data_IF_991717316482
#
_entry.id   IF_991717316482
#
_cell.length_a   1.000
_cell.length_b   1.000
_cell.length_c   1.000
_cell.angle_alpha   90.00
_cell.angle_beta   90.00
_cell.angle_gamma   90.00
#
_symmetry.space_group_name_H-M   'P 1'
#
loop_
_entity.id
_entity.type
_entity.pdbx_description
1 polymer ?
#
# COMPACT_ATOMS: atom_id res chain seq x y z
N UNK A 1 -18.48 -29.28 -37.61
CA UNK A 1 -18.44 -29.09 -36.70
C UNK A 1 -17.24 -28.47 -36.08
N UNK A 2 -17.04 -27.05 -36.34
CA UNK A 2 -15.37 -26.79 -35.91
C UNK A 2 -16.19 -25.81 -34.79
N UNK A 3 -15.50 -26.27 -33.52
CA UNK A 3 -14.82 -25.87 -32.66
C UNK A 3 -14.23 -24.65 -32.66
N UNK A 4 -14.73 -23.38 -32.44
CA UNK A 4 -13.83 -22.16 -32.20
C UNK A 4 -13.74 -22.11 -30.75
N UNK A 5 -12.55 -22.34 -30.65
CA UNK A 5 -11.55 -22.31 -29.19
C UNK A 5 -11.73 -20.40 -29.20
N UNK A 6 -12.74 -20.23 -28.63
CA UNK A 6 -12.60 -18.89 -28.08
C UNK A 6 -11.50 -19.15 -27.03
N UNK A 7 -9.85 -18.37 -27.45
CA UNK A 7 -9.41 -18.15 -26.18
C UNK A 7 -9.51 -16.97 -25.80
N UNK A 8 -9.43 -17.08 -24.36
CA UNK A 8 -9.92 -15.90 -23.77
C UNK A 8 -8.83 -15.15 -23.74
N UNK A 9 -8.68 -13.82 -23.65
CA UNK A 9 -7.40 -12.52 -24.11
C UNK A 9 -6.82 -13.03 -22.90
N UNK A 10 -5.94 -13.12 -22.95
CA UNK A 10 -4.76 -13.11 -21.78
C UNK A 10 -4.68 -11.48 -21.10
N UNK A 11 -5.04 -12.17 -19.56
CA UNK A 11 -4.88 -11.08 -18.58
C UNK A 11 -3.36 -10.15 -18.74
N UNK A 12 -3.72 -8.98 -19.25
CA UNK A 12 -2.74 -7.88 -19.00
C UNK A 12 -1.85 -8.11 -17.47
N UNK A 13 -0.54 -8.56 -18.33
CA UNK A 13 0.44 -8.79 -16.24
C UNK A 13 0.27 -7.26 -16.08
N UNK A 14 -0.02 -7.38 -14.55
CA UNK A 14 0.11 -6.65 -13.49
C UNK A 14 0.90 -5.22 -13.16
N UNK A 15 2.28 -6.14 -13.71
CA UNK A 15 3.53 -4.73 -13.53
C UNK A 15 3.29 -4.17 -15.08
N UNK A 16 2.22 -4.25 -15.95
CA UNK A 16 1.90 -3.38 -17.04
C UNK A 16 1.80 -1.57 -16.53
N UNK A 17 0.47 -1.62 -15.46
CA UNK A 17 0.28 -0.44 -14.62
C UNK A 17 1.77 0.19 -14.40
N UNK A 18 2.90 -0.12 -13.72
CA UNK A 18 3.64 0.09 -13.22
C UNK A 18 4.90 0.61 -14.09
N UNK A 19 4.91 -0.09 -15.38
CA UNK A 19 5.91 0.30 -16.46
C UNK A 19 5.47 1.72 -17.28
N UNK A 20 4.29 1.71 -17.90
CA UNK A 20 3.41 2.44 -18.63
C UNK A 20 2.27 3.41 -17.46
N UNK A 21 3.07 4.52 -17.07
CA UNK A 21 2.56 5.23 -16.23
C UNK A 21 2.36 6.76 -16.86
N UNK A 22 1.47 7.66 -16.40
CA UNK A 22 0.88 8.87 -17.03
C UNK A 22 2.31 10.00 -16.51
N UNK A 23 1.88 11.06 -17.70
CA UNK A 23 3.20 11.95 -17.37
C UNK A 23 2.95 12.74 -15.69
N UNK A 24 4.35 12.80 -15.09
CA UNK A 24 4.19 13.04 -13.61
C UNK A 24 4.00 12.41 -12.73
N UNK A 25 3.83 10.82 -12.51
CA UNK A 25 3.90 9.75 -12.29
C UNK A 25 5.65 9.38 -12.23
N UNK A 26 6.25 8.86 -11.28
CA UNK A 26 7.58 8.41 -11.47
C UNK A 26 7.48 7.19 -11.85
N UNK A 27 8.93 7.01 -12.66
CA UNK A 27 8.50 5.67 -13.36
C UNK A 27 9.90 4.86 -13.16
N UNK A 28 9.78 3.95 -13.07
CA UNK A 28 10.93 2.53 -13.04
C UNK A 28 12.07 2.83 -13.80
N UNK A 29 13.11 2.55 -13.35
CA UNK A 29 14.37 2.80 -14.39
C UNK A 29 14.64 1.40 -15.38
N UNK A 30 15.17 2.03 -16.51
CA UNK A 30 15.78 0.60 -16.96
C UNK A 30 16.45 0.01 -16.41
N UNK A 31 16.29 -1.24 -16.47
CA UNK A 31 17.34 -2.57 -15.34
C UNK A 31 18.22 -3.25 -16.85
N UNK A 32 19.32 -2.82 -16.40
CA UNK A 32 20.37 -3.85 -17.84
C UNK A 32 20.14 -5.46 -17.47
N UNK A 33 20.12 -5.93 -16.74
CA UNK A 33 19.82 -7.19 -16.56
C UNK A 33 18.81 -7.51 -16.47
N UNK A 34 18.23 -8.53 -17.44
CA UNK A 34 16.87 -8.78 -17.65
C UNK A 34 16.03 -9.68 -16.22
N UNK A 35 17.14 -10.36 -15.83
CA UNK A 35 16.62 -11.49 -14.82
C UNK A 35 16.04 -10.91 -13.86
N UNK A 36 17.32 -9.60 -13.03
CA UNK A 36 16.45 -8.76 -11.93
C UNK A 36 15.45 -8.05 -12.32
N UNK A 37 14.59 -7.42 -13.59
CA UNK A 37 13.57 -6.95 -13.69
C UNK A 37 12.33 -8.16 -13.84
N UNK A 38 12.80 -9.13 -14.35
CA UNK A 38 12.22 -10.90 -14.31
C UNK A 38 11.60 -10.88 -13.04
N UNK A 39 12.59 -10.81 -12.20
CA UNK A 39 12.16 -11.42 -10.40
C UNK A 39 11.73 -10.34 -9.55
N UNK A 40 11.47 -9.04 -10.20
CA UNK A 40 10.93 -7.86 -9.29
C UNK A 40 9.43 -7.59 -10.19
N UNK A 41 9.21 -8.01 -11.50
CA UNK A 41 7.83 -7.70 -11.87
C UNK A 41 6.88 -9.47 -11.47
N UNK A 42 8.30 -10.37 -11.04
CA UNK A 42 7.13 -11.48 -10.34
C UNK A 42 7.07 -11.68 -8.96
N UNK A 43 8.20 -10.48 -7.99
CA UNK A 43 7.55 -10.45 -6.73
C UNK A 43 6.40 -9.31 -6.64
N UNK A 44 6.36 -8.58 -7.58
CA UNK A 44 5.07 -7.39 -7.25
C UNK A 44 3.88 -8.56 -8.16
N UNK A 45 3.99 -9.31 -8.82
CA UNK A 45 2.85 -10.09 -8.88
C UNK A 45 2.27 -11.24 -7.64
N UNK A 46 3.46 -11.39 -7.51
CA UNK A 46 3.04 -12.10 -5.58
C UNK A 46 2.37 -11.39 -4.63
N UNK A 47 2.90 -9.92 -4.58
CA UNK A 47 2.39 -9.03 -3.65
C UNK A 47 1.23 -8.88 -4.02
N UNK A 48 0.43 -8.69 -5.31
CA UNK A 48 -0.31 -8.19 -5.82
C UNK A 48 -1.28 -8.91 -5.99
N UNK A 49 -1.69 -10.86 -5.67
CA UNK A 49 -2.36 -11.82 -5.24
C UNK A 49 -2.21 -12.13 -3.75
N UNK A 50 -1.38 -11.65 -3.07
CA UNK A 50 -1.39 -11.95 -1.69
C UNK A 50 -3.20 -11.78 -0.92
N UNK A 51 -3.32 -12.53 0.02
CA UNK A 51 -4.45 -12.46 0.63
C UNK A 51 -4.98 -11.39 1.02
N UNK A 52 -3.54 -10.44 1.48
CA UNK A 52 -3.66 -9.13 2.58
C UNK A 52 -3.92 -8.26 1.22
N UNK A 53 -3.72 -8.19 -0.10
CA UNK A 53 -4.35 -7.61 -0.92
C UNK A 53 -5.68 -7.99 -1.42
N UNK A 54 -5.39 -9.13 -1.49
CA UNK A 54 -7.00 -9.73 -2.25
C UNK A 54 -8.21 -10.49 -0.89
N UNK A 55 -7.55 -9.40 0.43
CA UNK A 55 -8.34 -9.75 1.67
C UNK A 55 -10.30 -9.53 1.37
N UNK A 56 -10.67 -11.09 1.55
CA UNK A 56 -12.15 -10.84 1.50
C UNK A 56 -12.67 -9.70 1.79
N UNK A 57 -12.56 -9.05 3.37
CA UNK A 57 -13.19 -7.95 3.48
C UNK A 57 -13.09 -6.47 2.21
N UNK A 58 -12.11 -6.52 1.68
CA UNK A 58 -11.80 -4.97 0.82
C UNK A 58 -12.52 -5.87 -0.19
N UNK A 59 -12.64 -7.00 -1.09
CA UNK A 59 -12.93 -7.73 -2.53
C UNK A 59 -14.69 -7.44 -1.66
N UNK A 60 -15.10 -7.44 -1.22
CA UNK A 60 -16.36 -7.30 -0.25
C UNK A 60 -17.33 -6.41 -0.34
N UNK A 61 -15.98 -5.04 -0.21
CA UNK A 61 -16.31 -3.85 0.31
C UNK A 61 -16.84 -2.83 -1.01
N UNK A 62 -16.10 -3.57 -2.19
CA UNK A 62 -15.75 -3.01 -3.78
C UNK A 62 -17.49 -2.73 -4.08
N UNK A 63 -18.91 -4.08 -3.33
CA UNK A 63 -19.82 -4.45 -4.03
C UNK A 63 -21.16 -4.24 -3.18
N UNK A 64 -20.46 -4.45 -1.59
CA UNK A 64 -21.41 -4.22 -0.58
C UNK A 64 -21.03 -3.64 0.41
N UNK A 65 -22.35 -2.40 0.15
CA UNK A 65 -22.33 -1.16 1.29
C UNK A 65 -22.41 -1.33 3.04
N UNK A 66 -21.56 -0.77 3.49
CA UNK A 66 -21.42 -0.59 4.87
C UNK A 66 -22.79 0.42 5.23
N UNK A 67 -23.49 -0.60 7.02
CA UNK A 67 -23.66 0.56 7.89
C UNK A 67 -23.07 1.67 8.18
N UNK A 68 -23.31 2.67 8.94
CA UNK A 68 -22.69 3.68 8.83
C UNK A 68 -21.87 3.28 10.05
N UNK A 69 -22.17 2.75 10.93
CA UNK A 69 -20.74 2.07 11.86
C UNK A 69 -20.22 1.19 11.69
N UNK A 70 -20.26 0.35 10.79
CA UNK A 70 -19.37 -0.53 10.29
C UNK A 70 -18.26 0.47 9.15
N UNK A 71 -18.52 1.39 8.58
CA UNK A 71 -17.73 2.32 7.93
C UNK A 71 -16.93 3.42 8.79
N UNK A 72 -17.63 3.52 10.11
CA UNK A 72 -16.96 4.80 11.04
C UNK A 72 -15.69 3.43 11.92
N UNK A 73 -16.24 2.02 12.40
CA UNK A 73 -15.30 1.47 12.76
C UNK A 73 -13.88 1.33 11.69
N UNK A 74 -14.20 1.05 10.29
CA UNK A 74 -13.36 0.54 9.33
C UNK A 74 -12.20 1.83 8.83
N UNK A 75 -12.80 3.04 8.85
CA UNK A 75 -11.57 4.05 8.63
C UNK A 75 -11.44 4.13 9.71
N UNK A 76 -11.80 4.21 11.08
CA UNK A 76 -10.92 4.53 12.41
C UNK A 76 -9.80 3.38 12.48
N UNK A 77 -9.70 2.24 12.13
CA UNK A 77 -8.53 1.52 11.84
C UNK A 77 -8.09 1.59 10.78
N UNK A 78 -7.85 2.09 9.82
CA UNK A 78 -7.05 2.44 8.73
C UNK A 78 -6.12 3.89 9.14
N UNK A 79 -6.76 4.96 10.39
CA UNK A 79 -6.52 6.07 10.91
C UNK A 79 -5.18 5.70 11.33
N UNK A 80 -5.28 4.65 12.23
CA UNK A 80 -4.49 4.23 13.11
C UNK A 80 -3.40 2.99 12.33
N UNK A 81 -3.65 2.84 11.18
CA UNK A 81 -2.43 2.02 10.38
C UNK A 81 -1.67 3.23 9.75
N UNK A 82 -2.45 4.10 9.04
CA UNK A 82 -1.40 4.86 8.30
C UNK A 82 -0.97 6.58 9.02
N UNK A 83 -1.14 6.57 10.66
CA UNK A 83 -0.90 8.03 10.98
C UNK A 83 0.95 7.81 11.07
N UNK A 84 1.84 6.69 11.34
CA UNK A 84 3.12 7.27 11.41
C UNK A 84 3.51 7.03 10.48
N UNK A 85 3.19 6.36 9.00
CA UNK A 85 4.39 6.32 7.75
C UNK A 85 5.41 6.87 7.64
N UNK A 86 5.02 8.27 7.34
CA UNK A 86 6.07 9.30 6.75
C UNK A 86 7.21 9.18 7.28
N UNK A 87 6.99 9.28 9.17
CA UNK A 87 7.99 9.13 10.35
C UNK A 87 9.01 7.55 10.42
N UNK A 88 8.39 6.68 10.10
CA UNK A 88 8.87 5.50 9.44
C UNK A 88 9.75 5.16 8.06
N UNK A 89 8.88 5.77 6.87
CA UNK A 89 9.98 5.96 6.05
C UNK A 89 11.10 6.83 5.86
N UNK A 90 11.18 8.22 6.65
CA UNK A 90 12.34 8.91 7.05
C UNK A 90 13.17 8.04 7.96
N UNK A 91 12.78 6.88 8.58
CA UNK A 91 13.77 6.30 9.68
C UNK A 91 14.44 5.57 8.60
N UNK A 92 13.88 5.11 7.56
CA UNK A 92 14.91 4.31 6.77
C UNK A 92 16.39 5.06 6.17
N UNK A 93 16.29 6.56 5.92
CA UNK A 93 17.41 7.15 5.95
C UNK A 93 18.44 7.07 6.67
N UNK A 94 18.81 6.88 7.60
CA UNK A 94 19.72 6.31 8.64
C UNK A 94 20.64 4.94 8.18
N UNK A 95 19.80 4.06 7.71
CA UNK A 95 20.01 3.03 7.56
C UNK A 95 20.58 2.52 5.81
N UNK A 96 21.15 3.59 4.98
CA UNK A 96 22.07 3.57 4.09
C UNK A 96 22.76 4.86 4.00
N UNK A 97 24.34 4.59 3.60
CA UNK A 97 24.74 5.64 2.88
C UNK A 97 25.11 5.82 1.53
N UNK A 98 24.29 4.52 0.74
CA UNK A 98 23.85 5.21 -0.83
C UNK A 98 22.83 5.79 -0.89
N UNK A 99 23.74 7.11 -1.76
CA UNK A 99 22.88 8.46 -1.99
C UNK A 99 21.85 8.44 -2.93
N UNK A 100 21.75 6.54 -4.15
CA UNK A 100 20.77 6.27 -4.97
C UNK A 100 19.12 5.95 -3.76
N UNK A 101 19.65 4.94 -3.07
CA UNK A 101 18.72 4.61 -1.98
C UNK A 101 18.15 5.83 -1.20
N UNK A 102 18.70 6.77 -0.55
CA UNK A 102 18.59 7.53 0.25
C UNK A 102 17.50 8.70 -0.40
N UNK A 103 17.54 9.05 -2.14
CA UNK A 103 17.16 10.00 -2.89
C UNK A 103 15.81 9.53 -2.98
N UNK A 104 15.67 8.21 -3.28
CA UNK A 104 14.22 7.41 -3.50
C UNK A 104 13.40 7.40 -2.12
N UNK A 105 13.79 7.51 -1.19
CA UNK A 105 13.17 7.15 -0.21
C UNK A 105 12.89 8.74 0.44
N UNK A 106 13.47 9.72 0.31
CA UNK A 106 13.54 11.58 0.36
C UNK A 106 12.38 11.74 -0.54
N UNK A 107 12.33 10.73 -1.60
CA UNK A 107 11.02 11.40 -2.91
C UNK A 107 9.99 10.99 -1.95
N UNK A 108 9.52 9.66 -1.57
CA UNK A 108 8.65 9.48 -1.06
C UNK A 108 8.02 10.08 0.09
N UNK A 109 8.75 10.59 1.27
CA UNK A 109 8.67 11.54 2.26
C UNK A 109 8.20 12.96 1.49
N UNK A 110 8.55 13.44 0.52
CA UNK A 110 8.33 14.82 -0.10
C UNK A 110 6.80 14.75 -0.51
N UNK A 111 6.26 13.22 -0.99
CA UNK A 111 5.14 13.08 -1.28
C UNK A 111 4.09 13.33 -0.79
N UNK A 112 4.39 12.64 0.41
CA UNK A 112 3.88 12.57 1.86
C UNK A 112 3.31 14.02 2.58
N UNK A 113 4.88 14.45 2.59
CA UNK A 113 4.66 16.12 3.63
C UNK A 113 5.26 17.07 3.44
N UNK A 114 6.01 16.98 1.89
CA UNK A 114 6.22 17.99 1.59
C UNK A 114 5.52 19.19 0.83
N UNK A 115 4.32 18.57 0.25
CA UNK A 115 3.21 20.03 -0.46
C UNK A 115 2.83 20.61 0.59
N UNK A 116 2.00 21.63 0.33
CA UNK A 116 1.40 22.66 1.17
C UNK A 116 0.26 21.89 2.38
N UNK A 117 -0.89 20.77 1.50
CA UNK A 117 -1.25 20.05 2.35
C UNK A 117 -0.50 18.60 2.27
N UNK A 118 -0.57 18.10 3.29
CA UNK A 118 -0.09 16.73 3.55
C UNK A 118 -1.45 15.57 3.23
N UNK A 119 -0.61 14.27 2.71
CA UNK A 119 -1.67 13.31 2.33
C UNK A 119 -2.51 13.07 3.45
N UNK A 120 -1.66 13.20 4.89
CA UNK A 120 -2.29 13.25 6.54
C UNK A 120 -3.59 14.31 6.38
N UNK A 121 -2.84 15.78 6.27
CA UNK A 121 -4.22 16.60 6.12
C UNK A 121 -5.62 16.19 5.11
N UNK A 122 -5.35 15.41 3.70
CA UNK A 122 -6.39 15.23 3.11
C UNK A 122 -7.08 14.32 3.46
N UNK A 123 -6.58 13.12 4.66
CA UNK A 123 -7.07 11.99 4.97
C UNK A 123 -8.14 12.27 5.68
N UNK A 124 -7.48 13.21 7.45
CA UNK A 124 -8.39 13.67 8.54
C UNK A 124 -9.84 14.77 7.42
N UNK A 125 -9.29 15.33 6.54
CA UNK A 125 -10.92 15.81 5.63
C UNK A 125 -11.35 15.25 5.06
N UNK A 126 -11.22 13.63 4.93
CA UNK A 126 -11.99 12.34 4.38
C UNK A 126 -12.71 11.72 5.91
N UNK A 127 -11.86 12.05 6.93
CA UNK A 127 -12.75 11.37 8.12
C UNK A 127 -13.44 12.20 8.20
N UNK A 128 -12.88 13.48 8.48
CA UNK A 128 -14.62 14.40 9.10
C UNK A 128 -15.55 14.95 7.90
N UNK A 129 -15.66 14.39 6.46
CA UNK A 129 -16.67 14.03 5.72
C UNK A 129 -17.62 13.35 6.35
N UNK A 130 -16.65 11.91 7.10
CA UNK A 130 -17.48 11.03 7.14
C UNK A 130 -18.31 10.87 8.32
N UNK A 131 -17.98 11.84 9.22
CA UNK A 131 -18.23 12.47 10.51
C UNK A 131 -17.50 11.77 11.85
N UNK A 132 -16.19 11.44 11.39
CA UNK A 132 -15.07 10.73 12.28
C UNK A 132 -14.25 12.03 12.59
N UNK A 133 -14.60 12.47 13.74
CA UNK A 133 -14.04 13.69 13.95
C UNK A 133 -12.84 13.57 14.91
N UNK A 134 -11.84 14.28 15.15
CA UNK A 134 -10.49 14.24 15.70
C UNK A 134 -10.71 13.50 17.20
N UNK A 135 -11.27 14.26 18.17
CA UNK A 135 -12.04 14.11 19.16
C UNK A 135 -12.19 12.27 19.05
N UNK A 136 -12.90 11.87 18.22
CA UNK A 136 -13.59 10.60 18.34
C UNK A 136 -12.45 9.52 17.55
N UNK A 137 -11.11 9.83 17.20
CA UNK A 137 -9.87 9.07 16.89
C UNK A 137 -9.27 9.05 18.43
N UNK A 138 -8.94 10.13 19.06
CA UNK A 138 -8.36 10.29 20.09
C UNK A 138 -8.55 9.61 21.42
N UNK A 139 -10.12 9.34 21.04
CA UNK A 139 -10.41 8.80 22.40
C UNK A 139 -11.03 6.87 21.67
N UNK A 140 -10.68 6.41 20.55
CA UNK A 140 -10.40 5.09 19.54
C UNK A 140 -9.41 4.26 19.95
N UNK A 141 -10.05 3.12 20.57
CA UNK A 141 -9.14 2.51 21.23
C UNK A 141 -8.77 1.31 19.82
N UNK A 142 -7.45 1.72 19.12
CA UNK A 142 -7.26 0.53 18.18
C UNK A 142 -7.33 -1.08 18.13
N UNK A 143 -7.37 -1.57 17.47
CA UNK A 143 -7.61 -3.43 17.73
C UNK A 143 -5.94 -3.96 18.08
N UNK A 144 -5.98 -4.91 18.51
CA UNK A 144 -4.84 -5.47 18.87
C UNK A 144 -3.92 -5.36 17.66
N UNK A 145 -4.36 -6.22 16.82
CA UNK A 145 -3.44 -6.24 15.54
C UNK A 145 -3.29 -5.45 14.56
N UNK A 146 -3.94 -3.84 14.73
CA UNK A 146 -3.59 -2.65 14.10
C UNK A 146 -2.66 -2.27 15.05
N UNK A 147 -2.30 -2.13 16.32
CA UNK A 147 -1.28 -2.06 16.57
C UNK A 147 0.12 -2.59 16.25
N UNK A 148 -0.11 -4.02 16.59
CA UNK A 148 0.80 -4.86 16.05
C UNK A 148 1.17 -4.52 14.41
N UNK A 149 0.74 -4.06 13.63
CA UNK A 149 0.71 -3.85 12.69
C UNK A 149 1.34 -2.86 12.25
N UNK A 150 1.14 -1.50 13.38
CA UNK A 150 2.19 0.10 13.38
C UNK A 150 2.85 -0.23 13.57
N UNK A 151 3.69 -1.13 14.93
CA UNK A 151 4.80 -1.12 15.60
C UNK A 151 5.48 -2.12 14.88
N UNK A 152 5.07 -3.24 13.86
CA UNK A 152 5.53 -4.25 12.81
C UNK A 152 6.54 -2.92 11.63
N UNK A 153 5.60 -2.46 11.40
CA UNK A 153 5.96 -1.38 10.16
C UNK A 153 7.07 -1.13 10.67
N UNK A 154 6.89 -0.20 12.02
CA UNK A 154 8.23 0.65 12.33
C UNK A 154 9.26 0.26 12.67
N UNK A 155 9.33 -1.57 13.43
CA UNK A 155 10.27 -2.00 13.46
C UNK A 155 10.92 -2.67 11.90
N UNK A 156 10.61 -2.49 10.90
CA UNK A 156 10.67 -3.21 9.72
C UNK A 156 11.46 -2.16 8.98
N UNK A 157 10.90 -1.11 9.28
CA UNK A 157 11.59 0.06 8.47
C UNK A 157 12.71 0.97 9.09
N UNK A 158 12.85 0.69 10.79
CA UNK A 158 13.76 1.29 11.20
C UNK A 158 14.98 0.45 12.08
N UNK A 159 14.70 -0.67 12.27
CA UNK A 159 15.38 -1.53 12.99
C UNK A 159 16.02 -2.59 11.59
N UNK A 160 15.18 -2.72 11.32
CA UNK A 160 16.09 -3.85 10.00
C UNK A 160 17.19 -3.70 8.99
N UNK A 161 17.87 -4.29 8.56
CA UNK A 161 18.50 -4.10 6.97
C UNK A 161 17.72 -3.49 6.20
N UNK A 162 18.74 -2.79 5.45
CA UNK A 162 17.99 -1.89 4.24
C UNK A 162 17.23 -2.30 3.23
N UNK A 163 17.82 -3.53 3.16
CA UNK A 163 16.78 -4.52 1.98
C UNK A 163 15.79 -4.92 2.62
N UNK A 164 15.38 -5.40 3.86
CA UNK A 164 14.36 -5.88 4.25
C UNK A 164 13.41 -4.56 4.48
N UNK A 165 14.10 -3.41 4.77
CA UNK A 165 13.05 -2.35 5.08
C UNK A 165 12.82 -1.95 3.67
N UNK A 166 13.79 -1.83 2.46
CA UNK A 166 13.00 -1.93 1.49
C UNK A 166 11.78 -2.85 0.35
N UNK A 167 12.43 -4.08 0.94
CA UNK A 167 11.34 -5.56 0.74
C UNK A 167 9.55 -4.92 1.41
N UNK A 168 9.70 -4.42 2.45
CA UNK A 168 8.85 -4.19 3.60
C UNK A 168 7.91 -2.70 2.75
N UNK A 169 8.72 -1.51 2.28
CA UNK A 169 8.30 -0.77 1.93
C UNK A 169 7.95 -0.84 0.27
N UNK A 170 8.80 -2.15 -0.38
CA UNK A 170 8.07 -2.44 -1.92
C UNK A 170 6.40 -2.55 -1.69
N UNK A 171 6.70 -3.56 -0.66
CA UNK A 171 5.06 -4.60 -0.67
C UNK A 171 4.18 -4.00 0.06
N UNK A 172 4.35 -2.56 1.05
CA UNK A 172 3.47 -1.66 1.04
C UNK A 172 2.80 -0.56 0.29
N UNK A 173 3.98 -0.38 -0.52
CA UNK A 173 3.44 1.00 -1.61
C UNK A 173 2.74 -0.15 -3.01
N UNK A 174 2.75 -1.10 -2.87
CA UNK A 174 2.53 -1.90 -3.94
C UNK A 174 1.35 -2.52 -3.49
N UNK A 175 0.72 -2.71 -2.03
CA UNK A 175 -0.18 -3.20 -1.45
C UNK A 175 -1.37 -1.89 -1.83
N UNK A 176 -0.66 -0.81 -1.45
CA UNK A 176 -1.39 0.45 -1.50
C UNK A 176 -2.02 1.13 -2.30
N UNK A 177 -0.90 0.40 -3.67
CA UNK A 177 -1.72 0.81 -5.12
C UNK A 177 -3.08 0.23 -5.15
N UNK A 178 -3.13 -0.87 -5.09
CA UNK A 178 -4.75 -1.99 -5.24
C UNK A 178 -5.35 -1.62 -4.28
N UNK A 179 -4.87 -1.25 -3.12
CA UNK A 179 -5.79 -1.44 -2.03
C UNK A 179 -6.73 -0.06 -2.28
N UNK A 180 -6.27 1.25 -2.56
CA UNK A 180 -6.97 2.23 -2.99
C UNK A 180 -8.06 2.18 -3.73
N UNK A 181 -7.61 1.53 -5.09
CA UNK A 181 -8.57 1.31 -5.85
C UNK A 181 -9.82 0.71 -5.33
N UNK A 182 -9.88 -0.19 -4.44
CA UNK A 182 -10.90 -1.34 -3.94
C UNK A 182 -11.72 -0.19 -3.30
N UNK A 183 -11.27 0.39 -1.56
CA UNK A 183 -11.41 1.27 -1.51
C UNK A 183 -12.65 2.18 -1.74
N UNK A 184 -11.55 2.72 -3.18
CA UNK A 184 -12.68 3.53 -3.73
C UNK A 184 -13.57 2.97 -4.24
N UNK A 185 -13.73 2.22 -4.95
CA UNK A 185 -14.79 1.42 -5.46
C UNK A 185 -16.09 0.90 -4.37
N UNK A 186 -15.47 0.59 -3.10
CA UNK A 186 -16.43 0.34 -2.10
C UNK A 186 -16.94 2.35 -1.89
N UNK A 187 -16.12 3.19 -1.77
CA UNK A 187 -17.39 4.75 -1.46
C UNK A 187 -17.80 4.55 -2.48
N UNK A 188 -17.42 4.43 -4.12
CA UNK A 188 -18.77 4.69 -4.76
C UNK A 188 -20.16 4.54 -4.44
N UNK A 189 -20.01 2.79 -4.45
CA UNK A 189 -21.12 1.81 -4.14
C UNK A 189 -21.54 2.31 -2.71
N UNK A 190 -20.94 2.99 -2.05
CA UNK A 190 -21.62 3.87 -0.60
C UNK A 190 -22.67 4.81 -1.17
N UNK A 191 -22.55 5.00 -2.72
CA UNK A 191 -22.98 6.98 -3.12
C UNK A 191 -21.99 8.02 -2.55
N UNK A 192 -21.35 8.27 -2.22
CA UNK A 192 -19.62 8.99 -1.72
C UNK A 192 -19.72 9.56 -3.35
N UNK A 193 -19.50 10.74 -3.76
CA UNK A 193 -19.36 11.61 -4.91
C UNK A 193 -17.33 11.62 -4.87
N UNK A 194 -17.49 12.53 -5.90
CA UNK A 194 -15.67 12.73 -6.04
C UNK A 194 -14.72 13.19 -5.66
N UNK A 195 -15.65 14.17 -4.40
CA UNK A 195 -14.96 14.83 -3.54
C UNK A 195 -14.65 14.32 -2.16
N UNK A 196 -15.55 13.58 -2.00
CA UNK A 196 -15.39 12.66 -0.43
C UNK A 196 -14.32 11.91 -1.14
N UNK A 197 -14.54 11.47 -2.43
CA UNK A 197 -12.96 10.33 -2.52
C UNK A 197 -11.79 10.65 -2.94
N UNK A 198 -11.69 11.88 -2.67
CA UNK A 198 -10.59 12.53 -3.46
C UNK A 198 -9.26 12.23 -2.81
N UNK A 199 -9.39 11.57 -1.11
CA UNK A 199 -8.19 11.13 -1.21
C UNK A 199 -7.95 9.51 -1.42
N UNK A 200 -8.75 8.87 -2.00
CA UNK A 200 -8.71 8.07 -2.74
C UNK A 200 -8.25 7.80 -4.26
N UNK A 201 -8.95 8.78 -4.93
CA UNK A 201 -8.29 9.06 -5.88
C UNK A 201 -6.84 9.29 -6.72
N UNK A 202 -6.50 10.37 -5.43
CA UNK A 202 -5.57 10.76 -5.63
C UNK A 202 -4.25 9.69 -5.87
N UNK A 203 -4.74 8.76 -4.55
CA UNK A 203 -3.76 7.79 -4.10
C UNK A 203 -3.28 6.52 -5.01
N UNK A 204 -4.61 6.61 -6.84
CA UNK A 204 -4.60 5.33 -7.29
C UNK A 204 -3.17 5.49 -7.86
N UNK A 205 -2.82 7.31 -8.32
CA UNK A 205 -1.53 7.34 -9.25
C UNK A 205 -0.67 7.30 -8.66
N UNK A 206 -0.56 8.06 -7.21
CA UNK A 206 0.56 8.18 -6.10
C UNK A 206 1.56 7.13 -5.54
N UNK A 207 0.36 6.14 -5.23
CA UNK A 207 1.11 4.75 -4.89
C UNK A 207 2.11 4.03 -5.85
N UNK A 208 1.52 3.84 -7.14
CA UNK A 208 2.33 3.15 -8.25
C UNK A 208 3.80 4.24 -8.71
N UNK A 209 3.80 5.77 -8.53
CA UNK A 209 5.12 6.23 -8.21
C UNK A 209 5.60 6.00 -7.16
N UNK A 210 5.12 5.37 -5.95
CA UNK A 210 6.10 4.90 -4.79
C UNK A 210 6.57 3.97 -5.12
N UNK A 211 5.74 2.77 -5.23
CA UNK A 211 6.05 1.43 -5.60
C UNK A 211 7.20 1.82 -6.85
N UNK A 212 7.28 2.18 -7.85
CA UNK A 212 8.19 2.09 -8.49
C UNK A 212 9.73 2.97 -8.12
N UNK A 213 9.70 4.69 -7.35
CA UNK A 213 10.63 4.22 -6.65
C UNK A 213 11.54 3.35 -5.84
N UNK A 214 10.52 2.57 -5.12
CA UNK A 214 10.92 1.23 -3.90
C UNK A 214 11.55 0.62 -5.20
N UNK A 215 11.17 0.49 -6.50
CA UNK A 215 11.68 -0.51 -7.35
C UNK A 215 13.26 -0.05 -7.77
N UNK A 216 13.50 1.20 -8.04
CA UNK A 216 14.67 2.29 -8.42
C UNK A 216 15.25 2.21 -7.52
N UNK A 217 14.95 2.34 -5.95
CA UNK A 217 16.20 1.71 -5.19
C UNK A 217 16.78 0.11 -4.71
N UNK A 218 15.89 -0.43 -4.83
CA UNK A 218 16.10 -1.91 -5.03
C UNK A 218 16.89 -2.49 -5.89
N UNK A 219 16.75 -2.25 -7.55
CA UNK A 219 17.30 -3.27 -8.47
C UNK A 219 18.33 -2.88 -8.95
N UNK A 220 19.29 -1.96 -8.19
CA UNK A 220 20.79 -2.16 -8.58
C UNK A 220 21.67 -3.26 -7.20
N UNK A 221 20.76 -4.08 -6.43
CA UNK A 221 21.16 -4.94 -5.14
C UNK A 221 20.64 -5.90 -5.06
N UNK A 222 19.15 -6.78 -5.59
CA UNK A 222 18.77 -7.93 -5.86
C UNK A 222 19.50 -8.44 -6.75
N UNK A 223 21.01 -9.02 -7.14
CA UNK A 223 21.50 -9.37 -7.72
C UNK A 223 22.46 -10.74 -6.94
N UNK A 224 22.06 -10.91 -6.01
CA UNK A 224 22.25 -12.20 -5.21
C UNK A 224 21.28 -12.72 -4.17
N UNK A 225 21.06 -14.18 -4.27
CA UNK A 225 20.08 -14.86 -3.49
C UNK A 225 19.82 -14.25 -2.55
N UNK A 226 20.85 -14.04 -2.15
CA UNK A 226 20.93 -13.54 -0.20
C UNK A 226 20.42 -12.10 -0.06
N UNK A 227 20.75 -11.25 -1.25
CA UNK A 227 20.02 -9.89 -1.34
C UNK A 227 18.58 -10.02 -1.30
N UNK A 228 17.55 -11.17 -2.43
CA UNK A 228 16.62 -11.02 -3.00
C UNK A 228 15.83 -11.96 -1.30
N UNK A 229 16.47 -12.70 -0.88
CA UNK A 229 16.38 -13.36 0.42
C UNK A 229 15.66 -12.91 1.82
N UNK A 230 16.88 -11.47 1.83
CA UNK A 230 16.17 -10.16 2.51
C UNK A 230 15.38 -9.76 2.00
N UNK A 231 15.08 -9.32 1.00
CA UNK A 231 14.16 -8.01 0.79
C UNK A 231 13.08 -8.93 0.74
N UNK A 232 12.72 -10.34 0.09
CA UNK A 232 11.91 -11.42 0.03
C UNK A 232 11.07 -11.02 1.71
N UNK A 233 12.48 -11.66 2.97
CA UNK A 233 11.76 -11.44 3.83
C UNK A 233 11.01 -10.27 4.73
N UNK A 234 11.28 -9.43 4.48
CA UNK A 234 10.93 -7.90 4.68
C UNK A 234 9.13 -7.54 3.57
N UNK A 235 9.00 -8.01 2.33
CA UNK A 235 8.07 -7.79 1.36
C UNK A 235 6.82 -9.11 2.66
N UNK A 236 7.37 -10.22 2.76
CA UNK A 236 6.06 -10.57 3.02
C UNK A 236 5.98 -10.90 4.87
N UNK A 237 6.65 -10.73 5.49
CA UNK A 237 6.68 -10.15 6.93
C UNK A 237 5.29 -9.19 6.92
N UNK A 238 5.66 -7.78 6.35
CA UNK A 238 4.92 -7.11 6.22
C UNK A 238 3.56 -7.21 5.42
N UNK A 239 2.99 -8.14 4.61
CA UNK A 239 2.25 -8.40 3.95
C UNK A 239 1.41 -9.56 5.26
N UNK A 240 2.31 -10.34 6.03
CA UNK A 240 1.62 -11.26 6.96
C UNK A 240 1.17 -10.06 8.16
N UNK A 241 1.83 -9.03 8.43
CA UNK A 241 0.99 -8.32 9.55
C UNK A 241 -0.41 -7.41 8.78
N UNK A 242 -0.19 -7.20 7.45
CA UNK A 242 -1.40 -6.32 6.79
C UNK A 242 -2.86 -8.11 6.55
N UNK A 243 -2.68 -8.77 6.37
CA UNK A 243 -2.97 -9.96 6.58
C UNK A 243 -4.02 -9.90 7.91
N UNK A 244 -3.25 -10.00 9.24
CA UNK A 244 -3.38 -10.10 9.99
C UNK A 244 -4.65 -8.82 10.94
N UNK A 245 -3.86 -7.97 10.28
CA UNK A 245 -4.80 -6.60 10.39
C UNK A 245 -6.50 -6.64 9.58
N UNK A 246 -6.40 -7.19 8.38
CA UNK A 246 -7.50 -6.98 8.23
C UNK A 246 -8.52 -8.35 8.24
N UNK A 247 -8.18 -9.34 8.93
CA UNK A 247 -8.43 -10.49 9.44
C UNK A 247 -9.09 -9.75 11.25
N UNK A 248 -8.78 -8.68 11.84
CA UNK A 248 -9.25 -8.25 12.73
C UNK A 248 -10.37 -7.01 12.11
N UNK A 249 -10.47 -6.54 11.33
CA UNK A 249 -10.93 -5.59 10.66
C UNK A 249 -12.08 -6.12 10.67
N UNK A 250 -12.15 -7.38 9.65
CA UNK A 250 -13.44 -7.49 9.02
C UNK A 250 -14.14 -8.26 10.15
N UNK A 251 -13.63 -8.82 11.31
CA UNK A 251 -14.60 -9.34 12.72
C UNK A 251 -15.03 -8.27 13.37
N UNK A 252 -14.10 -6.83 13.35
CA UNK A 252 -14.47 -5.83 14.01
C UNK A 252 -15.60 -5.06 13.31
N UNK A 253 -16.19 -5.71 11.94
CA UNK A 253 -17.29 -4.70 10.72
C UNK A 253 -18.49 -5.74 10.92
N UNK A 254 -17.84 -6.90 11.02
CA UNK A 254 -19.30 -8.21 11.29
C UNK A 254 -19.64 -8.27 12.40
N UNK A 255 -19.34 -7.24 13.38
CA UNK A 255 -19.57 -7.85 14.90
C UNK A 255 -21.17 -7.21 14.60
N UNK A 256 -22.23 -7.45 14.98
CA UNK A 256 -23.19 -6.95 15.35
C UNK A 256 -23.37 -6.24 17.02
N UNK A 257 -23.58 -4.97 16.81
CA UNK A 257 -24.01 -4.10 18.33
C UNK A 257 -24.19 -4.71 19.31
#
# INVERSE_FOLDING_TARGET
MTELKTTEPASVPVWEHFDNVDAGIRRRIAVENPEIKTYLDETLARIASHRAVEHPLLNAYRTTAFEPEQERRFFSECYYFFQYLPFYITGMAIKTRDEMILREIILNVADEVGGETTHSAVFAGFLSRLGIEREQLAEYEPLEVTRQLNDGIRRLYTESSIYTALGALYADETMSSIMVSKINDGLANQGYDEDVRHFWTLHIDVEVGHSNSVFNAIAPYVESAEARAEFEAGAFEFLRLVENYWDGVQRLVSATP
#
